data_IF_908012907129
#
_entry.id   IF_908012907129
#
_cell.length_a   1.000
_cell.length_b   1.000
_cell.length_c   1.000
_cell.angle_alpha   90.00
_cell.angle_beta   90.00
_cell.angle_gamma   90.00
#
_symmetry.space_group_name_H-M   'P 1'
#
loop_
_entity.id
_entity.type
_entity.pdbx_description
1 polymer ?
#
# COMPACT_ATOMS: atom_id res chain seq x y z
N UNK A 1 22.15 -7.60 8.77
CA UNK A 1 20.92 -8.03 7.96
C UNK A 1 20.86 -7.82 6.81
N UNK A 2 20.91 -6.99 6.38
CA UNK A 2 21.17 -6.31 4.69
C UNK A 2 22.52 -6.48 3.61
N UNK A 3 23.45 -6.89 4.51
CA UNK A 3 24.56 -6.57 3.77
C UNK A 3 25.46 -7.31 2.18
N UNK A 4 24.08 -8.25 2.37
CA UNK A 4 24.10 -8.77 0.77
C UNK A 4 23.20 -8.89 -0.19
N UNK A 5 22.21 -7.63 0.42
CA UNK A 5 20.76 -7.09 -0.20
C UNK A 5 20.77 -5.66 -0.60
N UNK A 6 20.37 -5.68 -2.00
CA UNK A 6 20.48 -4.65 -2.59
C UNK A 6 19.31 -4.01 -2.21
N UNK A 7 19.39 -3.24 -1.66
CA UNK A 7 18.27 -2.25 -0.98
C UNK A 7 18.31 -0.85 -1.97
N UNK A 8 18.76 -1.28 -3.00
CA UNK A 8 18.66 0.56 -4.13
C UNK A 8 16.57 0.17 -4.40
N UNK A 9 16.31 -0.96 -4.44
CA UNK A 9 14.48 -0.33 -4.37
C UNK A 9 13.68 -1.07 -3.25
N UNK A 10 14.23 -0.92 -2.25
CA UNK A 10 13.26 -0.82 -1.05
C UNK A 10 12.56 0.85 -1.21
N UNK A 11 11.62 0.62 -0.56
CA UNK A 11 10.77 2.08 -0.24
C UNK A 11 10.25 1.84 0.86
N UNK A 12 10.45 3.02 2.12
CA UNK A 12 9.93 2.97 3.44
C UNK A 12 9.35 4.55 3.27
N UNK A 13 7.50 4.64 3.79
CA UNK A 13 7.23 5.50 4.31
C UNK A 13 6.53 5.74 5.70
N UNK A 14 6.79 6.66 6.11
CA UNK A 14 5.88 7.06 7.62
C UNK A 14 4.62 7.58 8.14
N UNK A 15 3.75 5.85 8.43
CA UNK A 15 2.59 5.67 8.84
C UNK A 15 2.06 5.97 10.32
N UNK A 16 2.75 7.03 11.05
CA UNK A 16 3.33 6.73 12.41
C UNK A 16 1.94 7.76 13.06
N UNK A 17 1.46 8.87 12.09
CA UNK A 17 0.63 9.90 13.10
C UNK A 17 -0.37 9.44 13.52
N UNK A 18 -1.26 8.42 13.51
CA UNK A 18 -2.99 8.40 14.60
C UNK A 18 -1.82 7.74 15.59
N UNK A 19 -0.86 6.82 15.90
CA UNK A 19 -0.31 6.07 17.38
C UNK A 19 0.97 7.22 18.07
N UNK A 20 1.19 8.10 17.11
CA UNK A 20 2.51 8.83 17.23
C UNK A 20 2.60 9.13 19.27
N UNK A 21 4.03 9.07 19.66
CA UNK A 21 3.63 9.28 21.17
C UNK A 21 3.54 10.50 21.35
N UNK A 22 4.37 11.78 20.38
CA UNK A 22 4.17 12.99 20.19
C UNK A 22 4.39 13.78 18.94
N UNK A 23 3.62 14.78 18.59
CA UNK A 23 4.36 15.81 17.17
C UNK A 23 5.93 15.61 17.39
N UNK A 24 6.46 15.61 17.97
CA UNK A 24 8.14 15.96 18.51
C UNK A 24 8.25 15.04 18.24
N UNK A 25 8.28 13.74 18.70
CA UNK A 25 8.75 12.47 18.42
C UNK A 25 8.69 11.69 16.99
N UNK A 26 7.47 12.32 16.42
CA UNK A 26 7.35 11.76 15.29
C UNK A 26 8.28 12.68 14.01
N UNK A 27 8.42 13.65 14.70
CA UNK A 27 9.39 14.70 13.57
C UNK A 27 10.96 14.22 13.74
N UNK A 28 10.93 14.34 15.15
CA UNK A 28 12.42 13.70 14.83
C UNK A 28 12.83 11.78 14.35
N UNK A 29 12.09 11.22 14.54
CA UNK A 29 12.32 10.07 13.62
C UNK A 29 11.97 10.04 12.14
N UNK A 30 11.46 10.77 11.76
CA UNK A 30 10.66 11.52 10.25
C UNK A 30 12.07 11.85 9.88
N UNK A 31 13.16 12.74 10.59
CA UNK A 31 14.09 13.23 9.82
C UNK A 31 15.10 12.77 10.03
N UNK A 32 15.42 11.77 11.08
CA UNK A 32 16.45 10.30 11.36
C UNK A 32 15.95 9.89 9.50
N UNK A 33 15.02 9.24 9.72
CA UNK A 33 14.63 8.48 8.04
C UNK A 33 14.81 9.21 7.04
N UNK A 34 14.60 10.62 6.75
CA UNK A 34 15.30 11.24 5.74
C UNK A 34 16.48 11.78 5.29
N UNK A 35 17.74 10.49 6.18
CA UNK A 35 18.47 10.32 5.65
C UNK A 35 19.19 9.51 4.89
N UNK A 36 18.16 8.56 4.75
CA UNK A 36 18.15 7.28 4.25
C UNK A 36 17.56 6.94 2.67
N UNK A 37 18.50 6.66 1.78
CA UNK A 37 17.77 6.69 0.39
C UNK A 37 16.56 5.95 0.06
N UNK A 38 16.44 5.32 1.01
CA UNK A 38 15.42 4.08 0.50
C UNK A 38 14.07 5.02 1.33
N UNK A 39 14.28 5.87 2.08
CA UNK A 39 12.81 6.63 2.56
C UNK A 39 12.34 7.49 1.66
N UNK A 40 11.16 7.88 1.71
CA UNK A 40 10.32 7.91 0.10
C UNK A 40 9.60 9.13 0.68
N UNK A 41 8.90 8.95 1.80
CA UNK A 41 7.63 10.28 2.39
C UNK A 41 7.57 10.11 3.81
N UNK A 42 5.94 10.75 3.68
CA UNK A 42 5.36 10.28 5.14
C UNK A 42 3.72 10.99 4.92
N UNK A 43 3.14 10.29 5.73
CA UNK A 43 1.20 10.59 5.57
C UNK A 43 0.81 11.78 6.10
N UNK A 44 1.81 12.41 6.94
CA UNK A 44 1.69 13.96 7.84
C UNK A 44 1.85 14.55 7.11
N UNK A 45 1.05 14.80 6.32
CA UNK A 45 1.19 16.79 5.15
C UNK A 45 1.72 17.62 6.19
N UNK A 46 1.45 17.73 6.95
CA UNK A 46 2.15 19.21 7.82
C UNK A 46 4.02 18.79 7.73
N UNK A 47 4.42 17.36 7.84
CA UNK A 47 5.42 17.06 8.28
C UNK A 47 6.03 16.99 6.80
N UNK A 48 5.12 16.88 5.94
CA UNK A 48 5.98 16.51 4.64
C UNK A 48 5.72 17.65 3.92
N UNK A 49 5.25 18.74 4.24
CA UNK A 49 5.38 20.60 3.63
C UNK A 49 6.46 20.73 4.27
N UNK A 50 6.99 20.64 5.89
CA UNK A 50 7.77 21.42 7.05
C UNK A 50 9.59 20.85 6.05
N UNK A 51 9.59 19.22 5.89
CA UNK A 51 10.84 18.62 5.99
C UNK A 51 10.65 18.85 4.36
N UNK A 52 9.85 19.12 3.33
CA UNK A 52 9.96 19.13 1.80
C UNK A 52 10.01 17.77 1.32
N UNK A 53 9.07 16.38 2.06
CA UNK A 53 9.03 15.50 1.51
C UNK A 53 7.98 15.05 0.53
N UNK A 54 7.71 14.12 0.13
CA UNK A 54 6.14 13.86 -0.93
C UNK A 54 5.67 13.15 0.32
N UNK A 55 4.04 13.54 0.42
CA UNK A 55 2.63 13.13 1.00
C UNK A 55 2.38 12.14 0.13
N UNK A 56 2.32 10.92 1.02
CA UNK A 56 1.53 9.89 1.20
C UNK A 56 0.16 9.30 1.42
N UNK A 57 -0.14 8.34 0.53
CA UNK A 57 -1.20 7.97 1.22
C UNK A 57 -2.31 7.14 0.06
N UNK A 58 -3.12 6.06 -0.01
CA UNK A 58 -4.12 5.05 -0.47
C UNK A 58 -5.63 5.17 0.07
N UNK A 59 -6.24 4.31 -0.42
CA UNK A 59 -7.43 4.50 -0.23
C UNK A 59 -7.36 4.08 1.40
N UNK A 60 -8.47 4.17 2.22
CA UNK A 60 -9.11 3.51 3.11
C UNK A 60 -10.12 2.80 3.44
N UNK A 61 -10.54 2.02 4.90
CA UNK A 61 -11.40 0.98 4.45
C UNK A 61 -12.76 1.86 4.55
N UNK A 62 -12.57 3.22 4.87
CA UNK A 62 -14.18 3.76 5.16
C UNK A 62 -14.83 3.92 3.79
N UNK A 63 -13.98 3.91 2.51
CA UNK A 63 -14.31 4.38 1.12
C UNK A 63 -15.24 3.62 0.82
N UNK A 64 -14.52 2.17 1.07
CA UNK A 64 -15.92 0.69 0.63
C UNK A 64 -16.58 0.62 1.85
N UNK A 65 -16.15 0.77 2.84
CA UNK A 65 -17.49 0.92 3.99
C UNK A 65 -18.95 1.37 3.56
N UNK A 66 -18.49 2.77 3.35
CA UNK A 66 -19.37 3.75 3.16
C UNK A 66 -19.70 3.23 1.38
N UNK A 67 -19.67 2.49 0.49
CA UNK A 67 -20.26 1.89 -1.02
C UNK A 67 -21.20 0.83 -0.16
N UNK A 68 -20.89 0.37 0.84
CA UNK A 68 -21.99 -0.43 1.26
C UNK A 68 -23.22 -0.04 1.26
N UNK A 69 -23.40 0.95 1.15
CA UNK A 69 -24.69 1.86 1.81
C UNK A 69 -24.96 2.87 0.44
N UNK A 70 -23.96 3.17 -0.19
CA UNK A 70 -24.00 4.19 -1.40
C UNK A 70 -24.92 3.45 -2.70
N UNK A 71 -23.81 2.22 -2.70
CA UNK A 71 -24.42 1.63 -4.08
C UNK A 71 -25.46 0.57 -3.71
N UNK A 72 -26.42 0.35 -5.43
CA UNK A 72 -27.77 -0.10 -5.57
C UNK A 72 -27.71 -1.83 -4.75
N UNK A 73 -26.44 -2.30 -4.49
CA UNK A 73 -26.71 -3.62 -4.20
C UNK A 73 -25.22 -3.59 -3.37
N UNK A 74 -25.17 -4.35 -1.96
CA UNK A 74 -24.37 -4.81 -0.88
C UNK A 74 -22.56 -5.39 -2.56
N UNK A 75 -23.45 -6.39 -2.95
CA UNK A 75 -22.91 -7.36 -4.02
C UNK A 75 -21.98 -6.28 -4.96
N UNK A 76 -22.30 -5.16 -5.27
CA UNK A 76 -21.56 -4.45 -6.77
C UNK A 76 -20.82 -3.08 -5.45
N UNK A 77 -20.51 -3.05 -4.25
CA UNK A 77 -20.38 -1.99 -3.40
C UNK A 77 -18.57 -1.91 -3.66
N UNK A 78 -18.14 -3.15 -3.77
CA UNK A 78 -16.78 -3.11 -3.99
C UNK A 78 -16.33 -2.68 -5.15
N UNK A 79 -17.20 -3.15 -6.47
CA UNK A 79 -16.86 -2.37 -7.62
C UNK A 79 -16.95 -0.99 -8.06
N UNK A 80 -18.25 -0.79 -7.29
CA UNK A 80 -18.29 0.70 -7.58
C UNK A 80 -17.43 1.38 -6.86
N UNK A 81 -17.45 1.37 -5.29
CA UNK A 81 -15.87 1.73 -4.81
C UNK A 81 -14.70 1.88 -5.80
N UNK A 82 -14.15 0.52 -6.26
CA UNK A 82 -13.33 0.56 -7.25
C UNK A 82 -13.06 1.35 -8.49
N UNK A 83 -14.67 1.91 -9.29
CA UNK A 83 -14.19 2.60 -10.09
C UNK A 83 -14.60 4.13 -10.22
N UNK A 84 -15.28 4.50 -8.73
CA UNK A 84 -16.04 6.00 -8.59
C UNK A 84 -14.06 6.41 -8.07
N UNK A 85 -13.63 5.87 -7.39
CA UNK A 85 -12.02 6.17 -6.96
C UNK A 85 -11.18 6.76 -8.63
N UNK A 86 -11.53 5.31 -9.68
CA UNK A 86 -10.59 5.82 -10.76
C UNK A 86 -11.05 6.68 -11.56
N UNK A 87 -12.86 7.26 -11.70
CA UNK A 87 -12.97 8.26 -12.29
C UNK A 87 -12.42 9.76 -11.31
N UNK A 88 -12.41 9.80 -9.91
CA UNK A 88 -12.22 11.06 -9.31
C UNK A 88 -10.28 11.02 -9.27
N UNK A 89 -9.69 9.95 -9.70
CA UNK A 89 -8.09 10.06 -9.73
C UNK A 89 -7.89 8.96 -10.74
N UNK A 90 -7.90 9.37 -11.96
CA UNK A 90 -7.74 8.40 -13.33
C UNK A 90 -6.54 7.82 -13.46
N UNK A 91 -5.19 8.69 -13.00
CA UNK A 91 -3.88 8.53 -13.38
C UNK A 91 -3.12 8.11 -11.55
N UNK A 92 -3.73 8.72 -11.05
CA UNK A 92 -3.41 9.31 -9.40
C UNK A 92 -3.98 8.49 -8.52
N UNK A 93 -2.95 8.04 -7.28
CA UNK A 93 -3.86 7.65 -5.90
C UNK A 93 -3.79 6.27 -6.60
N UNK A 94 -3.94 5.32 -7.22
CA UNK A 94 -4.44 4.02 -7.89
C UNK A 94 -3.44 3.09 -7.08
N UNK A 95 -3.72 3.15 -5.77
CA UNK A 95 -3.19 1.63 -4.92
C UNK A 95 -4.60 1.27 -4.48
N UNK A 96 -5.20 0.34 -5.05
CA UNK A 96 -6.39 -0.17 -4.02
C UNK A 96 -6.48 -0.73 -2.33
N UNK A 97 -7.11 -0.58 -1.39
CA UNK A 97 -6.73 -2.04 -0.39
C UNK A 97 -7.83 -3.27 -0.45
N UNK A 98 -7.59 -3.97 -0.03
CA UNK A 98 -8.36 -5.74 -1.03
C UNK A 98 -8.57 -6.30 0.45
N UNK A 99 -8.71 -5.79 1.56
CA UNK A 99 -9.78 -6.95 2.74
C UNK A 99 -10.81 -6.06 3.66
N UNK A 100 -11.23 -4.79 2.88
CA UNK A 100 -12.57 -4.94 3.55
C UNK A 100 -13.30 -5.99 3.53
N UNK A 101 -13.25 -6.59 2.82
CA UNK A 101 -14.36 -8.09 2.95
C UNK A 101 -13.55 -9.18 3.13
N UNK A 102 -12.56 -9.44 1.84
CA UNK A 102 -11.30 -10.59 1.94
C UNK A 102 -10.94 -10.20 0.69
N UNK A 103 -9.55 -10.75 0.68
CA UNK A 103 -8.81 -10.96 -1.06
C UNK A 103 -9.43 -11.66 -1.69
N UNK A 104 -9.95 -12.61 -1.14
CA UNK A 104 -10.27 -13.65 -2.29
C UNK A 104 -11.58 -13.35 -2.63
N UNK A 105 -12.56 -12.42 -2.00
CA UNK A 105 -13.76 -11.46 -2.76
C UNK A 105 -13.16 -10.44 -3.82
N UNK A 106 -12.30 -9.48 -2.99
CA UNK A 106 -11.58 -8.55 -3.77
C UNK A 106 -10.92 -8.81 -5.26
N UNK A 107 -10.22 -10.12 -5.22
CA UNK A 107 -9.52 -10.72 -6.45
C UNK A 107 -10.50 -11.39 -7.08
N UNK A 108 -11.76 -11.51 -7.27
CA UNK A 108 -12.75 -12.21 -8.32
C UNK A 108 -13.56 -10.73 -8.77
N UNK A 109 -13.65 -9.43 -7.80
CA UNK A 109 -14.60 -8.51 -8.54
C UNK A 109 -12.80 -7.71 -9.29
N UNK A 110 -11.64 -7.38 -9.49
CA UNK A 110 -10.41 -6.96 -9.38
C UNK A 110 -9.88 -7.89 -11.21
N UNK A 111 -11.04 -7.80 -11.93
CA UNK A 111 -10.95 -8.13 -12.83
C UNK A 111 -9.76 -7.25 -14.45
N UNK A 112 -9.56 -7.36 -15.59
CA UNK A 112 -8.62 -6.98 -16.10
C UNK A 112 -8.45 -5.31 -16.57
N UNK A 113 -9.64 -5.13 -16.46
CA UNK A 113 -10.32 -3.28 -16.84
C UNK A 113 -9.37 -2.72 -15.08
N UNK A 114 -9.84 -3.61 -13.92
CA UNK A 114 -9.44 -2.72 -12.57
C UNK A 114 -7.63 -3.24 -12.44
N UNK A 115 -7.29 -4.19 -13.14
CA UNK A 115 -5.86 -4.49 -12.67
C UNK A 115 -4.73 -3.93 -13.73
N UNK A 116 -6.21 -4.07 -14.34
CA UNK A 116 -4.76 -2.79 -15.76
C UNK A 116 -4.50 -0.98 -15.13
N UNK A 117 -5.71 -0.44 -14.67
CA UNK A 117 -5.80 0.97 -14.27
C UNK A 117 -5.08 0.98 -13.08
N UNK A 118 -5.42 0.40 -11.93
CA UNK A 118 -4.88 0.30 -10.68
C UNK A 118 -3.27 0.17 -10.57
N UNK A 119 -2.42 0.98 -10.06
CA UNK A 119 -1.26 1.08 -10.25
C UNK A 119 -0.75 -0.32 -9.43
N UNK A 120 -1.52 -0.83 -8.33
CA UNK A 120 -1.23 -1.48 -7.00
C UNK A 120 -1.49 -1.66 -6.05
N UNK A 121 -1.85 -2.70 -5.14
CA UNK A 121 -2.75 -3.40 -4.02
C UNK A 121 -2.01 -2.62 -2.56
N UNK A 122 -2.81 -2.91 -1.58
CA UNK A 122 -2.53 -2.88 0.03
C UNK A 122 -2.47 -3.54 0.31
N UNK A 123 -1.82 -4.40 1.43
CA UNK A 123 -2.11 -5.50 2.80
C UNK A 123 -2.25 -4.46 3.85
N UNK A 124 -3.23 -4.99 4.29
CA UNK A 124 -3.39 -4.25 6.09
C UNK A 124 -4.25 -5.28 6.65
N UNK A 125 -4.22 -6.54 6.62
CA UNK A 125 -4.77 -7.79 7.23
C UNK A 125 -4.15 -8.90 7.00
N UNK A 126 -3.63 -10.02 7.90
CA UNK A 126 -3.63 -11.52 7.31
C UNK A 126 -1.95 -11.65 7.32
N UNK A 127 -2.07 -12.75 6.68
CA UNK A 127 -0.14 -13.24 6.37
C UNK A 127 0.10 -12.66 4.73
N UNK A 128 1.34 -12.00 5.37
CA UNK A 128 1.81 -10.56 4.07
C UNK A 128 2.12 -11.68 3.23
N UNK A 129 2.62 -12.63 3.07
CA UNK A 129 3.41 -13.46 2.41
C UNK A 129 2.47 -14.18 1.74
N UNK A 130 1.35 -14.89 1.92
CA UNK A 130 0.04 -15.41 1.56
C UNK A 130 -0.52 -14.77 0.56
N UNK A 131 -0.86 -13.25 1.11
CA UNK A 131 -1.70 -11.89 0.30
C UNK A 131 -0.26 -11.86 -0.82
N UNK A 132 0.61 -12.10 -0.34
CA UNK A 132 1.39 -11.02 -1.89
C UNK A 132 1.38 -12.26 -3.10
N UNK A 133 1.71 -13.71 -3.14
CA UNK A 133 1.16 -14.54 -3.70
C UNK A 133 0.04 -14.59 -4.41
N UNK A 134 -0.86 -14.66 -3.58
CA UNK A 134 -2.12 -14.03 -4.30
C UNK A 134 -2.09 -12.74 -5.13
N UNK A 135 -1.61 -12.21 -4.57
CA UNK A 135 -1.76 -10.50 -5.50
C UNK A 135 -1.17 -11.23 -6.54
N UNK A 136 0.61 -11.51 -6.99
CA UNK A 136 0.92 -11.49 -7.86
C UNK A 136 0.28 -13.35 -8.81
N UNK A 137 -0.17 -14.27 -8.58
CA UNK A 137 -0.97 -14.92 -8.98
C UNK A 137 -1.79 -14.32 -9.87
N UNK A 138 -2.76 -13.62 -9.24
CA UNK A 138 -4.18 -12.73 -9.65
C UNK A 138 -3.41 -12.23 -10.88
N UNK A 139 -2.81 -11.11 -10.63
CA UNK A 139 -1.86 -10.64 -12.09
C UNK A 139 -1.20 -11.67 -13.28
N UNK A 140 -0.24 -12.41 -12.87
CA UNK A 140 -0.18 -13.54 -13.50
C UNK A 140 -1.26 -14.22 -14.73
N UNK A 141 -2.06 -14.91 -13.95
CA UNK A 141 -3.66 -14.94 -14.19
C UNK A 141 -4.08 -14.27 -15.38
N UNK A 142 -4.14 -13.21 -14.98
CA UNK A 142 -5.12 -11.98 -16.31
C UNK A 142 -3.76 -11.22 -17.54
N UNK A 143 -2.71 -11.82 -17.18
CA UNK A 143 -1.88 -11.61 -18.06
C UNK A 143 -0.80 -10.53 -17.98
N UNK A 144 -0.98 -9.67 -16.64
CA UNK A 144 -0.15 -8.75 -16.41
C UNK A 144 1.14 -9.14 -15.67
N UNK A 145 2.49 -8.51 -16.19
CA UNK A 145 3.50 -8.26 -15.63
C UNK A 145 3.65 -7.94 -14.15
N UNK A 146 3.39 -8.44 -13.04
CA UNK A 146 3.55 -8.34 -12.12
C UNK A 146 4.69 -6.91 -11.46
N UNK A 147 5.91 -6.98 -11.95
CA UNK A 147 6.97 -6.17 -11.92
C UNK A 147 6.63 -4.69 -12.56
N UNK A 148 5.31 -4.46 -13.10
CA UNK A 148 4.40 -3.42 -13.33
C UNK A 148 3.72 -2.77 -12.64
N UNK A 149 3.92 -3.34 -11.43
CA UNK A 149 2.70 -3.22 -10.18
C UNK A 149 3.55 -2.87 -8.94
N UNK A 150 2.96 -2.55 -8.08
CA UNK A 150 3.46 -2.09 -7.04
C UNK A 150 2.47 -2.72 -5.82
N UNK A 151 2.90 -3.48 -4.53
CA UNK A 151 2.32 -3.87 -3.54
C UNK A 151 2.80 -3.62 -2.34
N UNK A 152 1.87 -2.89 -1.76
CA UNK A 152 2.39 -1.67 -0.17
C UNK A 152 1.54 -2.42 0.86
N UNK A 153 2.59 -2.48 1.97
CA UNK A 153 2.47 -3.33 2.90
C UNK A 153 2.53 -2.24 3.59
N UNK A 154 1.53 -2.25 5.09
CA UNK A 154 1.35 -1.77 6.25
C UNK A 154 0.58 -2.47 7.49
N UNK A 155 0.28 -3.31 7.46
CA UNK A 155 -0.05 -3.93 8.44
C UNK A 155 1.28 -4.27 9.57
N UNK A 156 0.65 -3.81 10.39
CA UNK A 156 1.85 -3.72 11.85
C UNK A 156 3.50 -4.26 11.20
N UNK A 157 3.83 -3.46 10.96
CA UNK A 157 5.22 -3.88 10.14
C UNK A 157 6.47 -3.31 11.15
N UNK A 158 7.14 -3.74 11.51
CA UNK A 158 8.82 -3.42 11.88
C UNK A 158 9.47 -3.22 10.58
N UNK A 159 11.38 -2.90 10.82
CA UNK A 159 12.18 -2.78 9.83
C UNK A 159 12.56 -4.22 9.39
N UNK A 160 12.71 -4.97 10.69
CA UNK A 160 12.74 -6.49 10.18
C UNK A 160 12.01 -7.40 9.21
N UNK A 161 10.62 -7.15 9.66
CA UNK A 161 9.51 -7.64 8.68
C UNK A 161 9.77 -7.46 7.41
N UNK A 162 10.03 -5.76 7.16
CA UNK A 162 10.08 -5.20 6.11
C UNK A 162 10.86 -5.64 5.17
N UNK A 163 11.95 -6.23 5.37
CA UNK A 163 13.23 -6.66 5.12
C UNK A 163 13.25 -7.81 4.51
N UNK A 164 12.46 -8.47 5.07
CA UNK A 164 11.97 -9.70 5.31
C UNK A 164 11.38 -10.20 4.05
N UNK A 165 9.97 -9.47 3.90
CA UNK A 165 9.71 -9.16 2.93
C UNK A 165 10.11 -8.58 1.39
N UNK A 166 10.70 -7.71 1.72
CA UNK A 166 11.66 -7.39 0.50
C UNK A 166 12.31 -8.53 0.22
N UNK A 167 13.32 -9.26 0.67
CA UNK A 167 13.79 -9.95 0.58
C UNK A 167 12.80 -11.33 -0.78
N UNK A 168 12.11 -11.78 -0.13
CA UNK A 168 11.01 -12.72 0.03
C UNK A 168 10.31 -12.22 -1.47
N UNK A 169 9.60 -10.86 -2.06
CA UNK A 169 9.14 -10.42 -3.27
C UNK A 169 10.18 -9.38 -4.13
N UNK A 170 11.28 -9.01 -3.72
CA UNK A 170 11.42 -7.69 -5.18
C UNK A 170 12.07 -7.61 -5.86
N UNK A 171 12.41 -9.36 -6.51
CA UNK A 171 12.59 -9.82 -7.82
C UNK A 171 11.49 -10.17 -8.70
N UNK A 172 10.46 -9.95 -7.94
CA UNK A 172 9.03 -10.54 -8.48
C UNK A 172 7.95 -9.09 -8.76
N UNK A 173 7.82 -8.05 -8.04
CA UNK A 173 7.11 -6.82 -8.26
C UNK A 173 7.53 -6.14 -7.34
N UNK A 174 7.25 -4.63 -7.36
CA UNK A 174 7.68 -3.60 -6.51
C UNK A 174 6.99 -3.67 -5.32
N UNK A 175 8.01 -2.88 -4.60
CA UNK A 175 7.21 -3.21 -2.95
C UNK A 175 7.49 -1.43 -2.65
N UNK A 176 6.47 -1.44 -1.33
CA UNK A 176 6.61 -0.05 -0.16
C UNK A 176 6.28 -0.34 0.66
N UNK A 177 6.70 0.08 1.68
CA UNK A 177 6.10 -0.25 3.06
C UNK A 177 5.84 0.58 4.25
N UNK A 178 4.90 1.09 4.59
CA UNK A 178 4.00 2.20 5.51
C UNK A 178 4.45 1.56 6.74
N UNK A 179 5.20 2.13 7.95
CA UNK A 179 5.68 1.69 8.96
C UNK A 179 5.06 2.95 9.85
N UNK A 180 4.41 2.66 10.94
CA UNK A 180 3.07 3.61 11.91
C UNK A 180 4.20 3.56 13.11
N UNK A 181 3.47 2.41 14.28
CA UNK A 181 3.73 2.59 15.51
C UNK A 181 5.31 1.85 16.30
N UNK A 182 5.76 0.93 15.03
CA UNK A 182 6.81 0.84 15.64
C UNK A 182 8.37 0.90 15.32
#
# INVERSE_FOLDING_TARGET
MTADLDMSAFRLMDFGTRRRFSREVQEGIVRRLQQEPWFVGTSNYDLARRLNLTPMGTQAHEWFQAHQQISPSLASSQRAALAAWLEEYPDQLGIALTDCITMDAFLRDFGPEFATRYQGLRHDSGDPVEWGEKAIAHYQKLGIDPLSKVLVFSDNLDLAKAVDLYRHFASRVKLSFGIGTR
#
